data_IF_661203566187
#
_entry.id   IF_661203566187
#
_cell.length_a   1.000
_cell.length_b   1.000
_cell.length_c   1.000
_cell.angle_alpha   90.00
_cell.angle_beta   90.00
_cell.angle_gamma   90.00
#
_symmetry.space_group_name_H-M   'P 1'
#
loop_
_entity.id
_entity.type
_entity.pdbx_description
1 polymer ?
#
# COMPACT_ATOMS: atom_id res chain seq x y z
N UNK A 1 -16.85 -15.37 -25.11
CA UNK A 1 -15.68 -14.83 -25.39
C UNK A 1 -14.86 -14.94 -23.63
N UNK A 2 -14.15 -15.34 -23.67
CA UNK A 2 -13.54 -15.46 -22.62
C UNK A 2 -13.10 -14.24 -22.10
N UNK A 3 -13.44 -13.61 -21.21
CA UNK A 3 -12.22 -12.07 -20.78
C UNK A 3 -11.27 -12.46 -20.55
N UNK A 4 -10.41 -11.85 -21.28
CA UNK A 4 -8.75 -11.63 -20.52
C UNK A 4 -8.76 -11.12 -19.21
N UNK A 5 -8.09 -11.98 -18.28
CA UNK A 5 -8.15 -11.84 -16.81
C UNK A 5 -6.83 -10.87 -16.80
N UNK A 6 -6.84 -10.06 -16.44
CA UNK A 6 -5.93 -8.83 -15.60
C UNK A 6 -4.34 -9.20 -15.32
N UNK A 7 -3.58 -8.65 -15.52
CA UNK A 7 -2.50 -9.17 -14.66
C UNK A 7 -2.45 -9.16 -13.38
N UNK A 8 -3.38 -8.14 -12.72
CA UNK A 8 -3.91 -7.97 -11.02
C UNK A 8 -4.71 -8.50 -10.30
N UNK A 9 -5.28 -9.43 -12.15
CA UNK A 9 -6.29 -10.70 -11.20
C UNK A 9 -5.97 -10.70 -10.25
N UNK A 10 -7.24 -11.29 -9.14
CA UNK A 10 -7.16 -11.73 -7.84
C UNK A 10 -8.51 -12.67 -8.23
N UNK A 11 -8.31 -13.72 -7.94
CA UNK A 11 -9.70 -14.71 -7.22
C UNK A 11 -10.30 -14.50 -5.72
N UNK A 12 -10.70 -13.57 -5.53
CA UNK A 12 -11.48 -13.21 -4.77
C UNK A 12 -11.94 -14.82 -3.80
N UNK A 13 -12.56 -15.73 -3.96
CA UNK A 13 -12.97 -17.17 -3.38
C UNK A 13 -11.24 -17.48 -2.80
N UNK A 14 -10.38 -18.12 -4.06
CA UNK A 14 -9.23 -18.33 -3.67
C UNK A 14 -8.39 -18.02 -2.63
N UNK A 15 -8.43 -16.65 -2.90
CA UNK A 15 -7.84 -15.65 -1.94
C UNK A 15 -8.12 -16.06 -0.27
N UNK A 16 -9.32 -15.93 -0.64
CA UNK A 16 -10.21 -15.44 1.18
C UNK A 16 -10.36 -16.94 1.70
N UNK A 17 -10.41 -17.89 1.04
CA UNK A 17 -9.98 -19.23 1.89
C UNK A 17 -8.65 -19.46 1.52
N UNK A 18 -7.31 -19.03 1.04
CA UNK A 18 -6.06 -18.86 1.41
C UNK A 18 -5.50 -18.01 2.92
N UNK A 19 -6.85 -16.98 2.57
CA UNK A 19 -6.31 -16.15 4.04
C UNK A 19 -6.84 -16.58 5.26
N UNK A 20 -8.06 -17.52 4.96
CA UNK A 20 -8.85 -18.43 6.23
C UNK A 20 -7.67 -19.49 6.49
N UNK A 21 -7.53 -20.20 5.52
CA UNK A 21 -6.79 -21.32 6.10
C UNK A 21 -5.42 -20.77 6.70
N UNK A 22 -4.38 -19.84 6.52
CA UNK A 22 -3.33 -19.35 7.10
C UNK A 22 -3.56 -18.54 8.38
N UNK A 23 -4.73 -17.52 8.57
CA UNK A 23 -4.70 -18.00 9.59
C UNK A 23 -5.19 -18.26 10.68
N UNK A 24 -6.21 -19.77 10.48
CA UNK A 24 -6.22 -20.57 10.98
C UNK A 24 -5.10 -21.45 11.89
N UNK A 25 -3.84 -21.74 10.59
CA UNK A 25 -2.66 -22.43 11.02
C UNK A 25 -1.76 -20.95 12.33
N UNK A 26 -2.49 -19.84 12.22
CA UNK A 26 -1.03 -18.97 12.58
C UNK A 26 -1.63 -18.82 14.26
N UNK A 27 -3.07 -19.17 14.20
CA UNK A 27 -3.91 -19.25 15.21
C UNK A 27 -3.52 -19.92 16.45
N UNK A 28 -3.38 -21.34 15.80
CA UNK A 28 -3.21 -22.63 15.99
C UNK A 28 -1.52 -22.70 16.93
N UNK A 29 -0.70 -21.89 15.69
CA UNK A 29 0.88 -22.04 16.29
C UNK A 29 0.94 -21.03 17.18
N UNK A 30 0.33 -19.85 17.18
CA UNK A 30 0.08 -19.12 18.46
C UNK A 30 -0.28 -19.60 20.04
N UNK A 31 -1.22 -20.13 20.01
CA UNK A 31 -1.74 -21.06 21.08
C UNK A 31 -1.32 -22.20 21.60
N UNK A 32 -0.02 -22.79 20.63
CA UNK A 32 0.89 -23.55 21.17
C UNK A 32 2.19 -22.75 21.44
N UNK A 33 2.72 -21.77 21.16
CA UNK A 33 3.68 -21.31 22.13
C UNK A 33 4.85 -21.27 21.30
N UNK A 34 4.41 -22.00 19.75
CA UNK A 34 5.97 -21.75 18.90
C UNK A 34 6.68 -20.93 18.65
N UNK A 35 7.40 -21.30 18.82
CA UNK A 35 8.85 -19.83 19.11
C UNK A 35 9.00 -19.61 17.40
N UNK A 36 8.72 -20.70 16.08
CA UNK A 36 8.44 -19.86 15.03
C UNK A 36 7.35 -20.00 14.46
N UNK A 37 6.47 -18.66 14.29
CA UNK A 37 5.01 -18.47 13.76
C UNK A 37 5.51 -18.98 11.91
N UNK A 38 4.12 -19.32 11.06
CA UNK A 38 4.26 -19.62 9.94
C UNK A 38 4.42 -18.29 9.33
N UNK A 39 4.92 -18.47 8.14
CA UNK A 39 5.44 -17.70 7.43
C UNK A 39 4.54 -17.38 6.26
N UNK A 40 4.15 -15.99 6.11
CA UNK A 40 2.74 -15.94 5.04
C UNK A 40 3.01 -16.56 3.74
N UNK A 41 2.29 -17.53 2.97
CA UNK A 41 2.30 -18.06 2.16
C UNK A 41 2.81 -17.43 0.76
N UNK A 42 3.67 -17.31 -0.36
CA UNK A 42 4.13 -16.75 -1.64
C UNK A 42 2.35 -16.32 -2.21
N UNK A 43 1.81 -17.46 -2.37
CA UNK A 43 0.34 -16.99 -3.06
C UNK A 43 -0.20 -15.53 -2.58
N UNK A 44 -0.45 -15.67 -1.38
CA UNK A 44 -0.91 -14.54 -0.25
C UNK A 44 -0.01 -12.90 -0.45
N UNK A 45 1.34 -13.41 -0.40
CA UNK A 45 1.93 -12.26 -0.94
C UNK A 45 1.89 -11.52 -1.90
N UNK A 46 1.64 -12.44 -2.82
CA UNK A 46 1.92 -12.30 -4.39
C UNK A 46 0.18 -11.42 -5.16
N UNK A 47 -0.91 -12.27 -4.20
CA UNK A 47 -1.99 -11.44 -4.03
C UNK A 47 -1.96 -9.79 -3.31
N UNK A 48 -1.51 -9.87 -2.49
CA UNK A 48 -1.22 -8.75 -2.09
C UNK A 48 -0.68 -7.34 -2.81
N UNK A 49 0.70 -7.94 -3.49
CA UNK A 49 1.08 -7.02 -4.42
C UNK A 49 0.16 -6.59 -5.73
N UNK A 50 -0.49 -7.86 -6.35
CA UNK A 50 -1.38 -7.59 -7.26
C UNK A 50 -2.48 -6.72 -6.98
N UNK A 51 -2.83 -6.63 -5.55
CA UNK A 51 -4.15 -6.06 -5.12
C UNK A 51 -3.47 -4.33 -5.34
N UNK A 52 -1.93 -4.23 -4.68
CA UNK A 52 -1.53 -3.14 -4.42
C UNK A 52 -1.19 -2.26 -6.13
N UNK A 53 -0.83 -3.26 -7.22
CA UNK A 53 -0.22 -2.72 -8.13
C UNK A 53 -1.65 -2.85 -8.98
N UNK A 54 -2.74 -3.32 -9.01
CA UNK A 54 -4.14 -2.78 -9.46
C UNK A 54 -4.85 -1.56 -9.07
N UNK A 55 -4.62 -1.70 -8.02
CA UNK A 55 -4.97 -0.14 -7.43
C UNK A 55 -4.39 1.37 -8.05
N UNK A 56 -2.80 1.28 -7.34
CA UNK A 56 -1.70 1.88 -8.15
C UNK A 56 -2.26 2.51 -9.79
N UNK A 57 -2.89 1.74 -10.47
CA UNK A 57 -3.22 1.88 -11.46
C UNK A 57 -4.74 3.24 -11.86
N UNK A 58 -5.66 3.18 -10.74
CA UNK A 58 -6.41 3.33 -10.64
C UNK A 58 -6.70 4.96 -10.82
N UNK A 59 -7.50 5.80 -11.69
CA UNK A 59 -6.98 7.16 -11.41
C UNK A 59 -6.53 8.51 -10.66
N UNK A 60 -7.30 7.73 -9.37
CA UNK A 60 -6.75 8.51 -8.06
C UNK A 60 -5.64 8.47 -8.02
N UNK A 61 -4.62 7.37 -8.60
CA UNK A 61 -2.78 7.26 -8.24
C UNK A 61 -2.36 7.45 -9.33
N UNK A 62 -2.87 7.29 -10.43
CA UNK A 62 -2.12 6.85 -11.21
C UNK A 62 -0.68 8.02 -11.83
N UNK A 63 -0.82 9.21 -11.39
CA UNK A 63 -0.33 10.54 -11.64
C UNK A 63 0.74 10.22 -10.57
N UNK A 64 1.00 9.82 -9.23
CA UNK A 64 2.02 9.75 -8.14
C UNK A 64 3.11 9.15 -9.21
N UNK A 65 4.47 9.88 -9.10
CA UNK A 65 5.68 9.28 -9.32
C UNK A 65 6.11 8.45 -8.32
N UNK A 66 5.36 8.46 -6.88
CA UNK A 66 6.29 7.35 -6.20
C UNK A 66 5.08 6.38 -6.40
N UNK A 67 4.74 5.61 -6.77
CA UNK A 67 3.53 4.58 -7.06
C UNK A 67 4.35 3.35 -6.47
N UNK A 68 5.29 2.88 -6.96
CA UNK A 68 6.46 1.53 -6.22
C UNK A 68 6.28 1.67 -5.00
N UNK A 69 6.60 3.22 -4.44
CA UNK A 69 6.80 3.21 -2.55
C UNK A 69 5.35 3.05 -2.19
N UNK A 70 4.32 3.42 -2.97
CA UNK A 70 2.85 3.46 -2.40
C UNK A 70 2.59 1.83 -2.18
N UNK A 71 2.96 1.26 -3.29
CA UNK A 71 1.85 -0.45 -3.52
C UNK A 71 3.22 -1.30 -2.61
N UNK A 72 4.45 -1.08 -2.15
CA UNK A 72 5.30 -1.56 -1.25
C UNK A 72 4.90 -1.40 0.13
N UNK A 73 4.44 0.15 0.12
CA UNK A 73 3.42 0.18 1.70
C UNK A 73 2.59 -0.50 2.01
N UNK A 74 1.73 -0.83 1.31
CA UNK A 74 0.52 -1.36 1.00
C UNK A 74 0.52 -2.98 1.11
N UNK A 75 1.40 -3.50 0.81
CA UNK A 75 2.07 -5.01 0.72
C UNK A 75 2.62 -5.19 2.11
N UNK A 76 3.34 -4.42 2.71
CA UNK A 76 3.74 -4.02 4.39
C UNK A 76 2.55 -4.21 5.39
N UNK A 77 1.88 -3.36 5.10
CA UNK A 77 0.47 -2.87 5.96
C UNK A 77 -0.24 -4.41 5.74
N UNK A 78 -0.44 -4.91 4.28
CA UNK A 78 -1.52 -6.51 4.36
C UNK A 78 -0.61 -7.35 5.11
N UNK A 79 0.91 -7.52 5.21
CA UNK A 79 1.47 -8.49 5.61
C UNK A 79 1.08 -8.39 7.06
N UNK A 80 1.11 -6.96 7.58
CA UNK A 80 1.00 -6.88 9.19
C UNK A 80 -0.61 -7.24 9.84
N UNK A 81 -1.85 -6.57 8.65
CA UNK A 81 -2.90 -7.13 9.14
C UNK A 81 -3.28 -8.04 8.70
N UNK A 82 -2.76 -8.96 8.24
CA UNK A 82 -3.56 -10.54 8.04
C UNK A 82 -3.42 -11.04 9.61
N UNK A 83 -2.51 -10.84 10.48
CA UNK A 83 -2.22 -11.29 11.69
C UNK A 83 -3.48 -10.98 12.91
N UNK A 84 -4.37 -10.29 12.31
CA UNK A 84 -5.52 -9.45 13.01
C UNK A 84 -6.67 -9.84 12.11
N UNK A 85 -6.69 -10.71 11.04
CA UNK A 85 -7.77 -10.99 10.28
C UNK A 85 -9.01 -11.57 10.72
N UNK A 86 -9.81 -11.03 11.25
CA UNK A 86 -11.23 -12.10 11.58
C UNK A 86 -11.82 -12.86 10.87
N UNK A 87 -11.36 -14.06 10.95
CA UNK A 87 -11.69 -15.12 10.52
C UNK A 87 -13.07 -15.61 10.83
N UNK A 88 -13.61 -15.66 12.12
CA UNK A 88 -14.67 -16.37 12.51
C UNK A 88 -15.77 -15.11 12.08
N UNK A 89 -15.86 -13.58 11.65
CA UNK A 89 -16.75 -12.65 11.14
C UNK A 89 -16.80 -13.11 9.73
N UNK A 90 -15.61 -13.56 8.90
CA UNK A 90 -15.40 -13.49 7.57
C UNK A 90 -15.72 -15.08 7.43
N UNK A 91 -16.28 -16.30 8.31
CA UNK A 91 -16.63 -17.55 8.03
C UNK A 91 -18.37 -17.46 8.19
N UNK A 92 -18.84 -16.22 9.04
CA UNK A 92 -20.19 -16.31 9.65
C UNK A 92 -21.10 -15.51 8.59
N UNK A 93 -20.34 -14.68 7.75
CA UNK A 93 -21.24 -14.33 6.46
C UNK A 93 -21.48 -15.45 5.66
N UNK A 94 -20.99 -16.44 5.50
CA UNK A 94 -21.35 -17.25 4.05
C UNK A 94 -20.11 -17.15 3.28
N UNK A 95 -19.70 -15.71 2.54
CA UNK A 95 -19.05 -15.54 1.66
C UNK A 95 -17.68 -14.51 2.15
N UNK A 96 -16.79 -14.98 2.60
CA UNK A 96 -15.41 -14.32 3.22
C UNK A 96 -14.81 -13.62 2.19
N UNK A 97 -14.87 -11.93 1.98
CA UNK A 97 -14.45 -10.98 1.36
C UNK A 97 -12.97 -10.45 1.28
N UNK A 98 -12.05 -11.39 1.56
CA UNK A 98 -10.80 -10.92 1.78
C UNK A 98 -10.15 -9.51 1.18
N UNK A 99 -10.60 -9.66 -0.03
CA UNK A 99 -10.16 -8.80 -1.71
C UNK A 99 -10.83 -7.61 -0.79
N UNK A 100 -11.48 -7.54 -0.64
CA UNK A 100 -12.14 -5.82 0.07
C UNK A 100 -11.48 -5.46 1.15
N UNK A 101 -11.38 -6.54 2.01
CA UNK A 101 -10.86 -5.67 3.15
C UNK A 101 -9.37 -5.60 3.16
N UNK A 102 -8.36 -6.37 2.64
CA UNK A 102 -7.18 -5.81 1.94
C UNK A 102 -6.93 -4.85 0.93
N UNK A 103 -8.00 -4.59 0.59
CA UNK A 103 -8.06 -3.35 -0.65
C UNK A 103 -8.39 -1.99 0.23
N UNK A 104 -8.98 -2.33 1.17
CA UNK A 104 -9.21 -0.96 1.92
C UNK A 104 -7.60 -0.58 3.16
N UNK A 105 -7.18 -1.97 3.21
CA UNK A 105 -5.61 -1.62 4.04
C UNK A 105 -4.84 -0.93 3.04
N UNK A 106 -4.77 -1.46 1.66
CA UNK A 106 -4.14 -1.17 0.63
C UNK A 106 -4.16 0.78 0.41
N UNK A 107 -5.84 1.31 0.67
CA UNK A 107 -6.19 2.54 0.04
C UNK A 107 -5.62 3.21 0.76
N UNK A 108 -5.76 2.82 2.43
CA UNK A 108 -5.18 3.48 3.66
C UNK A 108 -3.89 3.92 3.84
N UNK A 109 -2.91 2.86 3.24
CA UNK A 109 -1.64 2.96 3.43
C UNK A 109 -1.62 3.86 1.74
N UNK A 110 -1.41 4.30 1.31
CA UNK A 110 -1.41 5.05 -0.41
C UNK A 110 -2.12 6.34 0.26
N UNK A 111 -3.02 6.52 0.52
CA UNK A 111 -3.25 8.10 1.41
C UNK A 111 -2.41 8.38 2.67
N UNK A 112 -1.69 7.13 3.28
CA UNK A 112 -0.67 7.74 4.33
C UNK A 112 0.70 8.33 3.75
N UNK A 113 0.61 7.51 2.46
CA UNK A 113 2.43 7.69 1.53
C UNK A 113 1.76 9.07 1.17
N UNK A 114 0.99 9.80 0.44
CA UNK A 114 0.69 10.69 -0.03
C UNK A 114 0.79 11.95 0.79
N UNK A 115 0.20 11.83 2.11
CA UNK A 115 -0.09 12.57 3.10
C UNK A 115 1.70 12.87 3.86
N UNK A 116 2.20 11.90 3.42
CA UNK A 116 3.55 11.86 4.24
C UNK A 116 4.92 12.14 3.38
N UNK A 117 4.28 11.96 1.57
CA UNK A 117 5.17 12.91 0.85
C UNK A 117 4.84 14.27 0.75
N UNK A 118 4.00 14.91 0.79
CA UNK A 118 3.27 16.16 0.79
C UNK A 118 4.06 17.32 1.88
N UNK A 119 3.83 16.29 3.29
CA UNK A 119 4.76 16.84 4.51
C UNK A 119 6.10 17.05 4.30
N UNK A 120 6.90 15.75 3.53
CA UNK A 120 8.11 15.90 3.34
C UNK A 120 8.61 17.48 1.96
N UNK A 121 7.68 17.29 1.08
CA UNK A 121 7.78 18.52 0.35
C UNK A 121 7.36 19.95 1.18
N UNK A 122 6.80 20.33 1.76
CA UNK A 122 6.49 21.31 2.67
C UNK A 122 7.45 21.35 3.56
N UNK A 123 8.49 20.69 3.88
CA UNK A 123 9.55 21.01 4.68
C UNK A 123 10.45 20.79 4.42
N UNK A 124 10.85 20.46 3.12
CA UNK A 124 11.90 20.98 1.91
C UNK A 124 11.68 22.20 1.71
N UNK A 125 10.80 23.09 1.15
CA UNK A 125 10.51 24.16 0.48
C UNK A 125 10.69 25.29 1.86
N UNK A 126 10.14 24.98 3.15
CA UNK A 126 10.19 25.79 4.32
C UNK A 126 11.82 25.54 4.72
N UNK A 127 12.74 24.85 4.47
CA UNK A 127 14.44 24.97 4.51
C UNK A 127 14.53 25.16 3.48
N UNK A 128 14.19 25.13 2.20
CA UNK A 128 15.11 26.01 1.35
C UNK A 128 15.48 27.53 1.05
N UNK A 129 13.59 27.98 1.80
CA UNK A 129 13.42 29.36 1.80
C UNK A 129 14.51 29.95 2.94
N UNK A 130 14.37 29.20 4.00
CA UNK A 130 14.94 29.83 5.08
C UNK A 130 16.54 29.53 5.72
N UNK A 131 16.73 28.85 4.15
CA UNK A 131 18.47 28.60 3.90
C UNK A 131 19.31 29.75 2.91
N UNK A 132 18.47 30.42 2.75
CA UNK A 132 18.81 31.30 1.62
C UNK A 132 18.26 31.18 0.57
N UNK A 133 18.03 30.44 -0.07
CA UNK A 133 17.45 30.24 -1.56
C UNK A 133 16.78 31.71 -2.22
N UNK A 134 16.76 32.46 -1.30
CA UNK A 134 16.06 33.99 -1.64
C UNK A 134 17.27 35.05 -1.80
N UNK A 135 18.11 34.25 -1.95
CA UNK A 135 19.33 35.06 -1.91
C UNK A 135 19.51 34.58 -3.92
N UNK A 136 19.25 33.32 -4.35
CA UNK A 136 18.88 33.25 -5.69
C UNK A 136 17.44 33.94 -6.69
N UNK A 137 16.62 33.99 -5.92
CA UNK A 137 15.65 34.02 -6.39
C UNK A 137 15.88 35.87 -6.32
N UNK A 138 15.95 36.96 -5.27
CA UNK A 138 16.18 38.02 -5.40
C UNK A 138 17.51 38.51 -6.64
N UNK A 139 17.93 37.75 -6.90
CA UNK A 139 19.33 37.91 -8.46
C UNK A 139 18.57 37.86 -9.46
N UNK A 140 16.62 37.91 -9.79
CA UNK A 140 16.36 38.06 -10.78
C UNK A 140 16.38 37.56 -12.28
N UNK A 141 17.14 36.14 -11.32
CA UNK A 141 17.10 35.13 -12.75
C UNK A 141 16.09 34.19 -12.72
N UNK A 142 15.38 34.07 -14.26
CA UNK A 142 14.50 32.99 -14.57
C UNK A 142 14.61 32.07 -14.36
N UNK A 143 15.63 31.22 -14.33
CA UNK A 143 16.17 29.87 -14.11
C UNK A 143 15.75 29.69 -12.28
N UNK A 144 16.14 30.56 -11.32
CA UNK A 144 15.47 29.88 -10.04
C UNK A 144 14.41 30.00 -9.76
N UNK A 145 13.12 30.38 -10.36
CA UNK A 145 11.91 29.85 -10.61
C UNK A 145 11.17 28.89 -10.69
N UNK A 146 12.49 28.12 -12.16
CA UNK A 146 12.17 26.92 -12.44
C UNK A 146 12.38 25.86 -11.23
N UNK A 147 13.36 25.94 -10.58
CA UNK A 147 14.34 25.53 -9.32
C UNK A 147 12.99 25.64 -7.99
N UNK A 148 12.26 26.55 -7.74
CA UNK A 148 11.08 25.95 -6.57
C UNK A 148 9.96 25.18 -7.30
N UNK A 149 9.38 25.69 -8.29
CA UNK A 149 8.63 24.37 -8.97
C UNK A 149 8.96 23.08 -9.32
N UNK A 150 10.02 22.80 -9.59
CA UNK A 150 10.41 21.66 -9.77
C UNK A 150 10.21 20.36 -8.08
N UNK A 151 10.04 21.19 -6.47
CA UNK A 151 9.69 20.42 -6.09
C UNK A 151 8.21 20.64 -4.93
N UNK A 152 7.30 21.45 -6.23
CA UNK A 152 6.15 21.61 -5.86
C UNK A 152 5.34 20.26 -6.97
#
# INVERSE_FOLDING_TARGET
MAKKKSIHYVNNREFSQAVVDYCTVLKAAKEAEKIQLPIVPDYIASCFLKIGEGLSHKANFIRYTYREEMVMDAVENCLKAIENYNVEAATRSGNPNAFAYFTQISWYAFLRRIAKEKKQQDVKMKYMTSAGIDMYVTGGDETSTHVATAFI
#
